data_IF_646634659643
#
_entry.id   IF_646634659643
#
_cell.length_a   1.000
_cell.length_b   1.000
_cell.length_c   1.000
_cell.angle_alpha   90.00
_cell.angle_beta   90.00
_cell.angle_gamma   90.00
#
_symmetry.space_group_name_H-M   'P 1'
#
loop_
_entity.id
_entity.type
_entity.pdbx_description
1 polymer ?
#
# COMPACT_ATOMS: atom_id res chain seq x y z
N UNK A 1 15.75 -3.82 10.24
CA UNK A 1 14.15 -3.79 10.44
C UNK A 1 13.80 -2.93 11.33
N UNK A 2 12.47 -2.58 11.23
CA UNK A 2 11.79 -1.34 12.37
C UNK A 2 10.38 -2.21 12.33
N UNK A 3 9.76 -1.96 13.35
CA UNK A 3 8.46 -2.67 13.33
C UNK A 3 7.82 -1.54 14.22
N UNK A 4 6.94 -1.31 13.77
CA UNK A 4 5.86 0.04 14.48
C UNK A 4 4.42 -0.39 14.79
N UNK A 5 4.10 -0.34 15.96
CA UNK A 5 2.13 -1.02 16.55
C UNK A 5 1.50 0.19 16.74
N UNK A 6 0.25 -0.20 16.46
CA UNK A 6 -0.86 0.66 17.22
C UNK A 6 -0.45 1.95 17.11
N UNK A 7 -0.52 2.37 15.66
CA UNK A 7 -0.55 4.00 15.54
C UNK A 7 -1.45 4.29 14.54
N UNK A 8 -1.72 5.77 14.69
CA UNK A 8 -2.52 6.58 13.80
C UNK A 8 -1.96 7.68 12.69
N UNK A 9 -2.51 7.31 11.40
CA UNK A 9 -1.78 8.13 10.58
C UNK A 9 -3.27 9.55 9.99
N UNK A 10 -3.34 10.77 10.34
CA UNK A 10 -3.69 11.69 9.87
C UNK A 10 -2.64 12.60 9.36
N UNK A 11 -3.34 13.24 7.67
CA UNK A 11 -3.59 14.64 7.15
C UNK A 11 -2.22 13.80 6.04
N UNK A 12 -2.15 13.11 5.83
CA UNK A 12 -0.62 12.43 5.28
C UNK A 12 -1.10 12.90 3.43
N UNK A 13 -1.25 14.40 2.68
CA UNK A 13 -1.30 14.58 1.27
C UNK A 13 -0.77 13.76 0.65
N UNK A 14 -0.25 13.13 0.59
CA UNK A 14 -0.12 12.23 -1.02
C UNK A 14 -0.68 10.94 -0.44
N UNK A 15 -0.50 10.27 0.96
CA UNK A 15 -1.90 9.25 0.78
C UNK A 15 -3.29 9.77 0.64
N UNK A 16 -3.82 10.95 0.82
CA UNK A 16 -5.22 11.66 0.60
C UNK A 16 -5.00 11.62 -1.30
N UNK A 17 -4.34 12.24 -1.99
CA UNK A 17 -4.04 12.08 -3.25
C UNK A 17 -4.16 10.75 -3.74
N UNK A 18 -3.59 9.81 -3.56
CA UNK A 18 -3.95 8.61 -3.89
C UNK A 18 -5.10 7.80 -3.74
N UNK A 19 -5.89 7.91 -2.27
CA UNK A 19 -7.07 7.53 -2.04
C UNK A 19 -8.23 8.67 -2.97
N UNK A 20 -8.30 9.33 -3.05
CA UNK A 20 -8.78 10.41 -4.10
C UNK A 20 -8.97 10.13 -5.37
N UNK A 21 -7.94 9.98 -5.70
CA UNK A 21 -7.35 9.31 -7.38
C UNK A 21 -8.20 8.15 -7.62
N UNK A 22 -8.08 7.31 -6.10
CA UNK A 22 -8.76 5.88 -6.71
C UNK A 22 -10.56 6.08 -6.06
N UNK A 23 -10.89 6.84 -6.00
CA UNK A 23 -12.15 6.93 -5.52
C UNK A 23 -12.83 5.98 -4.53
N UNK A 24 -11.55 5.63 -3.14
CA UNK A 24 -11.81 5.51 -2.15
C UNK A 24 -12.16 6.40 -1.17
N UNK A 25 -13.38 6.82 -0.79
CA UNK A 25 -14.10 8.32 -0.44
C UNK A 25 -14.14 7.86 0.98
N UNK A 26 -14.88 6.97 1.52
CA UNK A 26 -14.75 6.73 2.69
C UNK A 26 -13.23 6.85 4.23
N UNK A 27 -12.30 6.05 3.26
CA UNK A 27 -11.04 5.83 3.82
C UNK A 27 -10.36 7.29 3.58
N UNK A 28 -10.56 7.89 2.64
CA UNK A 28 -10.14 9.38 2.44
C UNK A 28 -10.82 10.70 3.60
N UNK A 29 -12.39 10.38 3.62
CA UNK A 29 -12.86 11.06 4.92
C UNK A 29 -12.47 10.68 6.32
N UNK A 30 -12.43 9.79 6.62
CA UNK A 30 -11.11 9.04 7.61
C UNK A 30 -9.86 9.61 8.17
N UNK A 31 -9.32 9.17 7.49
CA UNK A 31 -7.99 10.00 6.93
C UNK A 31 -7.67 11.61 7.59
N UNK A 32 -8.88 12.60 6.87
CA UNK A 32 -9.23 14.03 7.01
C UNK A 32 -9.79 14.21 8.60
N UNK A 33 -10.26 12.92 9.01
CA UNK A 33 -11.25 13.15 10.38
C UNK A 33 -10.33 12.52 11.22
N UNK A 34 -10.61 10.98 11.78
CA UNK A 34 -10.20 10.39 13.02
C UNK A 34 -8.63 10.01 13.02
N UNK A 35 -8.52 9.46 11.40
CA UNK A 35 -7.20 9.17 10.92
C UNK A 35 -7.23 7.63 10.75
N UNK A 36 -6.27 7.02 9.91
CA UNK A 36 -6.65 5.82 9.57
C UNK A 36 -5.01 4.83 10.57
N UNK A 37 -5.99 3.83 11.47
CA UNK A 37 -5.10 3.38 12.45
C UNK A 37 -4.55 1.84 11.49
N UNK A 38 -3.36 1.98 11.87
CA UNK A 38 -2.70 0.19 11.60
C UNK A 38 -2.19 -0.68 12.63
N UNK A 39 -2.29 -1.49 12.85
CA UNK A 39 -2.34 -2.66 13.93
C UNK A 39 -0.62 -2.93 14.08
N UNK A 40 -0.02 -3.08 12.66
CA UNK A 40 1.59 -3.52 12.55
C UNK A 40 1.30 -3.26 11.03
N UNK A 41 3.07 -2.47 11.66
CA UNK A 41 3.97 -2.03 10.00
C UNK A 41 5.23 -2.25 10.46
N UNK A 42 6.09 -3.06 9.07
CA UNK A 42 7.17 -3.37 8.97
C UNK A 42 7.77 -2.44 8.41
N UNK A 43 8.82 -2.66 8.08
CA UNK A 43 10.10 -1.79 7.57
C UNK A 43 11.52 -2.41 7.59
N UNK A 44 11.60 -3.47 6.60
CA UNK A 44 12.90 -4.02 5.96
C UNK A 44 13.72 -2.94 5.56
N UNK A 45 14.65 -2.64 5.22
CA UNK A 45 15.42 -1.26 4.80
C UNK A 45 16.78 -1.98 4.51
N UNK A 46 17.87 -2.16 3.88
CA UNK A 46 18.89 -1.40 3.45
C UNK A 46 19.45 0.10 3.51
N UNK A 47 20.84 0.32 3.83
CA UNK A 47 21.22 1.67 3.62
C UNK A 47 22.64 1.19 3.50
N UNK A 48 22.78 2.35 1.99
CA UNK A 48 24.34 2.44 1.49
C UNK A 48 24.41 3.79 1.52
N UNK A 49 25.90 4.05 0.94
CA UNK A 49 26.06 5.33 0.71
C UNK A 49 25.21 6.34 -0.45
N UNK A 50 24.88 5.36 -1.61
CA UNK A 50 23.87 6.10 -2.61
C UNK A 50 22.50 6.20 -2.14
N UNK A 51 21.69 4.95 -1.41
CA UNK A 51 20.59 4.76 -1.74
C UNK A 51 19.94 4.27 0.12
N UNK A 52 18.95 4.90 0.88
CA UNK A 52 18.34 4.04 1.35
C UNK A 52 16.91 3.38 0.71
N UNK A 53 17.31 1.93 0.77
CA UNK A 53 16.17 1.05 0.07
C UNK A 53 15.18 0.02 1.33
N UNK A 54 13.94 0.44 0.60
CA UNK A 54 12.69 -0.13 1.36
C UNK A 54 12.76 -1.53 0.34
N UNK A 55 13.25 -2.60 1.21
CA UNK A 55 12.94 -3.96 0.75
C UNK A 55 11.67 -4.42 0.70
N UNK A 56 11.08 -4.39 2.66
CA UNK A 56 9.28 -4.50 2.47
C UNK A 56 9.25 -3.36 3.86
N UNK A 57 8.52 -2.58 3.17
CA UNK A 57 7.30 -1.34 3.80
C UNK A 57 6.01 -1.83 4.06
N UNK A 58 5.59 -2.21 4.60
CA UNK A 58 4.26 -2.76 4.96
C UNK A 58 2.95 -2.65 6.25
N UNK A 59 1.98 -1.87 5.72
CA UNK A 59 0.94 -1.95 6.96
C UNK A 59 -0.09 -2.45 6.92
N UNK A 60 -0.40 -2.77 8.09
CA UNK A 60 -2.15 -3.74 8.09
C UNK A 60 -2.54 -2.91 9.46
N UNK A 61 -4.07 -3.11 9.05
CA UNK A 61 -4.69 -2.02 9.50
C UNK A 61 -6.35 -2.58 9.24
N UNK A 62 -7.53 -2.09 10.53
CA UNK A 62 -8.58 -2.40 10.16
C UNK A 62 -9.09 -2.05 8.75
N UNK A 63 -8.95 -0.81 8.22
CA UNK A 63 -9.25 -0.09 7.30
C UNK A 63 -9.04 0.04 6.04
N UNK A 64 -7.74 -0.29 6.08
CA UNK A 64 -6.36 -0.08 5.08
C UNK A 64 -5.49 -1.09 5.12
N UNK A 65 -4.77 -1.52 4.48
CA UNK A 65 -3.25 -2.08 4.17
C UNK A 65 -2.51 -1.39 2.89
N UNK A 66 -1.14 -1.52 3.28
CA UNK A 66 -0.54 -0.86 1.94
C UNK A 66 0.65 -2.06 1.77
N UNK A 67 1.61 -1.91 0.88
CA UNK A 67 3.03 -2.44 0.86
C UNK A 67 3.72 -1.45 -0.28
N UNK A 68 5.15 -0.89 -0.10
CA UNK A 68 5.58 -0.21 -0.72
C UNK A 68 6.79 -1.14 -0.40
N UNK A 69 7.93 -0.72 -1.78
CA UNK A 69 9.11 -0.83 -2.01
C UNK A 69 9.98 0.50 -2.51
N UNK A 70 11.27 0.42 -2.47
CA UNK A 70 11.67 1.52 -3.64
C UNK A 70 12.98 2.17 -2.33
N UNK A 71 12.80 3.37 -3.39
CA UNK A 71 14.68 3.89 -2.32
C UNK A 71 14.62 5.15 -2.31
N UNK A 72 14.98 6.01 -1.61
CA UNK A 72 15.71 7.35 -1.69
C UNK A 72 17.32 7.69 -1.68
N UNK A 73 17.38 8.78 -2.76
CA UNK A 73 18.79 8.74 -2.74
C UNK A 73 19.77 9.48 -1.95
N UNK A 74 20.60 9.23 -0.96
CA UNK A 74 21.12 9.81 -0.28
C UNK A 74 22.07 11.22 -0.07
N UNK A 75 22.23 11.39 -1.63
CA UNK A 75 23.02 12.50 -2.16
C UNK A 75 22.11 13.87 -2.51
N UNK A 76 20.69 13.90 -2.62
CA UNK A 76 19.83 14.83 -3.34
C UNK A 76 18.40 14.32 -2.34
N UNK A 77 18.05 13.76 -1.67
CA UNK A 77 16.63 13.05 -1.39
C UNK A 77 16.01 12.67 -2.27
N UNK A 78 15.94 12.27 -3.15
CA UNK A 78 14.97 11.72 -4.39
C UNK A 78 14.50 10.36 -4.58
N UNK A 79 12.94 10.45 -3.74
CA UNK A 79 12.24 9.56 -3.31
C UNK A 79 11.89 8.68 -4.99
N UNK A 80 11.88 8.04 -4.95
CA UNK A 80 10.92 6.89 -6.24
C UNK A 80 10.91 5.80 -5.49
N UNK A 81 9.88 5.33 -5.29
CA UNK A 81 8.63 4.58 -3.75
C UNK A 81 7.62 3.70 -5.61
N UNK A 82 7.62 2.55 -5.12
CA UNK A 82 6.49 1.92 -5.97
C UNK A 82 5.43 1.63 -4.92
N UNK A 83 4.24 1.63 -5.01
CA UNK A 83 3.61 0.77 -3.69
C UNK A 83 1.91 0.62 -4.12
N UNK A 84 1.35 -0.18 -3.52
CA UNK A 84 0.22 -0.69 -3.67
C UNK A 84 -0.80 -0.89 -1.91
N UNK A 85 -1.84 -0.07 -2.00
CA UNK A 85 -3.15 0.48 -1.64
C UNK A 85 -4.29 -0.92 -1.80
N UNK A 86 -4.84 -1.25 -0.33
CA UNK A 86 -5.84 -2.40 -0.45
C UNK A 86 -6.64 -2.66 0.80
N UNK A 87 -7.86 -2.02 0.75
CA UNK A 87 -8.75 -2.01 1.71
C UNK A 87 -8.94 -3.03 2.59
N UNK A 88 -8.96 -3.35 3.82
CA UNK A 88 -9.08 -4.41 4.72
C UNK A 88 -10.37 -5.52 4.28
N UNK A 89 -11.27 -4.53 3.67
CA UNK A 89 -12.58 -5.60 3.68
C UNK A 89 -12.01 -6.46 2.54
N UNK A 90 -11.34 -5.92 0.94
CA UNK A 90 -10.92 -6.75 0.12
C UNK A 90 -9.92 -7.98 0.37
N UNK A 91 -9.37 -8.15 1.49
CA UNK A 91 -8.14 -8.85 2.15
C UNK A 91 -9.39 -10.43 2.64
N UNK A 92 -10.25 -9.71 3.29
CA UNK A 92 -11.21 -10.93 4.12
C UNK A 92 -11.66 -11.38 2.99
N UNK A 93 -12.35 -10.75 1.49
CA UNK A 93 -12.59 -11.60 0.16
C UNK A 93 -11.30 -12.11 -0.29
N UNK A 94 -10.18 -11.75 -0.58
CA UNK A 94 -9.46 -12.28 -1.12
C UNK A 94 -8.79 -13.90 -0.43
N UNK A 95 -8.95 -13.69 1.25
CA UNK A 95 -8.57 -14.97 1.78
C UNK A 95 -9.59 -16.05 1.94
N UNK A 96 -11.09 -15.70 1.35
CA UNK A 96 -12.07 -16.77 1.23
C UNK A 96 -12.19 -17.23 0.49
N UNK A 97 -11.56 -16.58 -0.99
CA UNK A 97 -11.63 -17.19 -2.59
C UNK A 97 -10.06 -17.61 -2.98
N UNK A 98 -9.40 -18.13 -1.93
CA UNK A 98 -8.07 -18.98 -2.07
C UNK A 98 -8.02 -19.79 -2.94
N UNK A 99 -8.90 -20.86 -3.29
CA UNK A 99 -8.68 -22.00 -4.29
C UNK A 99 -8.64 -21.48 -5.67
N UNK A 100 -9.01 -20.23 -6.11
CA UNK A 100 -9.72 -19.34 -7.36
C UNK A 100 -8.63 -18.23 -7.31
N UNK A 101 -7.19 -18.44 -7.32
CA UNK A 101 -6.51 -17.08 -7.52
C UNK A 101 -6.46 -16.43 -8.82
N UNK A 102 -6.79 -17.53 -10.14
CA UNK A 102 -7.00 -17.15 -11.54
C UNK A 102 -8.25 -16.71 -11.79
N UNK A 103 -9.32 -16.48 -11.12
CA UNK A 103 -10.63 -15.40 -11.94
C UNK A 103 -10.71 -14.26 -11.27
N UNK A 104 -9.88 -14.14 -9.59
CA UNK A 104 -9.55 -12.95 -9.25
C UNK A 104 -8.97 -11.77 -11.08
N UNK A 105 -8.15 -11.94 -11.25
CA UNK A 105 -7.03 -11.74 -12.42
C UNK A 105 -7.90 -11.33 -13.91
N UNK A 106 -8.99 -12.00 -14.03
CA UNK A 106 -9.43 -12.01 -15.18
C UNK A 106 -10.80 -10.90 -15.80
N UNK A 107 -11.29 -10.34 -14.48
CA UNK A 107 -12.30 -8.94 -14.26
C UNK A 107 -13.44 -9.73 -15.26
N UNK A 108 -14.09 -10.92 -15.67
CA UNK A 108 -15.13 -11.85 -16.34
C UNK A 108 -16.71 -11.39 -15.56
N UNK A 109 -16.51 -11.13 -14.79
CA UNK A 109 -17.30 -10.93 -13.74
C UNK A 109 -17.07 -9.66 -12.90
N UNK A 110 -18.44 -9.13 -12.71
CA UNK A 110 -18.38 -7.95 -11.55
C UNK A 110 -17.89 -7.76 -9.95
N UNK A 111 -16.66 -9.15 -10.19
CA UNK A 111 -16.12 -9.77 -8.59
C UNK A 111 -14.69 -9.15 -8.32
N UNK A 112 -14.03 -8.24 -9.33
CA UNK A 112 -12.83 -8.27 -9.38
C UNK A 112 -12.23 -7.53 -7.95
N UNK A 113 -11.07 -7.71 -7.36
CA UNK A 113 -10.55 -7.51 -6.48
C UNK A 113 -10.25 -6.08 -6.81
N UNK A 114 -10.44 -5.15 -5.26
CA UNK A 114 -10.47 -3.67 -5.14
C UNK A 114 -9.04 -3.31 -4.82
N UNK A 115 -8.17 -2.46 -5.69
CA UNK A 115 -6.59 -2.92 -4.86
C UNK A 115 -5.94 -1.68 -5.79
N UNK A 116 -5.20 -0.60 -5.88
CA UNK A 116 -4.35 0.62 -6.07
C UNK A 116 -3.28 0.67 -6.05
N UNK A 117 -2.48 0.62 -7.31
CA UNK A 117 -0.98 0.40 -7.07
C UNK A 117 -0.57 1.97 -7.68
N UNK A 118 0.41 2.29 -6.85
CA UNK A 118 0.89 3.78 -7.12
C UNK A 118 2.27 4.10 -6.94
N UNK A 119 2.73 5.06 -7.43
CA UNK A 119 4.38 5.42 -7.88
C UNK A 119 4.28 7.08 -7.31
N UNK A 120 5.30 7.06 -6.30
CA UNK A 120 5.55 8.14 -6.00
C UNK A 120 7.12 8.33 -6.50
N UNK A 121 7.33 9.83 -7.07
CA UNK A 121 8.86 10.71 -7.36
C UNK A 121 9.18 11.71 -7.15
N UNK A 122 10.12 11.89 -6.62
CA UNK A 122 10.38 13.45 -6.03
C UNK A 122 10.68 14.02 -5.28
N UNK A 123 11.25 15.14 -4.93
CA UNK A 123 11.98 15.58 -3.52
C UNK A 123 11.71 16.80 -2.88
N UNK A 124 12.04 16.87 -2.09
CA UNK A 124 11.79 18.56 -1.16
C UNK A 124 9.99 18.65 -1.12
N UNK A 125 9.23 17.90 -1.23
CA UNK A 125 7.96 17.51 -1.08
C UNK A 125 7.35 18.11 -2.21
N UNK A 126 7.79 18.42 -3.41
CA UNK A 126 7.20 18.06 -4.96
C UNK A 126 7.71 16.75 -5.05
N UNK A 127 6.41 15.91 -4.68
CA UNK A 127 6.21 15.04 -5.66
C UNK A 127 5.23 14.60 -6.55
N UNK A 128 5.46 14.14 -7.62
CA UNK A 128 4.63 13.28 -8.67
C UNK A 128 4.37 12.01 -8.14
N UNK A 129 2.49 12.04 -8.26
CA UNK A 129 1.88 11.09 -7.64
C UNK A 129 1.10 10.36 -9.31
N UNK A 130 1.90 9.14 -9.72
CA UNK A 130 0.90 8.48 -10.62
C UNK A 130 0.26 7.56 -9.98
N UNK A 131 -1.48 7.28 -9.99
CA UNK A 131 -1.77 5.59 -9.75
C UNK A 131 -2.14 5.30 -11.34
N UNK A 132 -2.38 3.62 -11.31
CA UNK A 132 -2.88 3.22 -12.17
C UNK A 132 -3.58 2.26 -11.24
N UNK A 133 -5.48 2.31 -11.41
CA UNK A 133 -6.27 1.87 -10.79
C UNK A 133 -6.60 0.96 -11.63
N UNK A 134 -6.23 0.19 -12.62
CA UNK A 134 -6.62 -0.76 -13.45
C UNK A 134 -6.08 -1.97 -14.01
N UNK A 135 -4.30 -1.74 -13.33
CA UNK A 135 -3.68 -3.03 -13.96
C UNK A 135 -3.03 -4.06 -12.83
N UNK A 136 -4.25 -5.14 -12.73
CA UNK A 136 -4.21 -6.53 -12.28
C UNK A 136 -3.11 -6.39 -11.29
N UNK A 137 -3.83 -6.64 -9.81
CA UNK A 137 -3.10 -7.00 -8.47
C UNK A 137 -2.42 -8.19 -8.62
N UNK A 138 -1.51 -8.07 -9.27
CA UNK A 138 -0.70 -9.17 -9.34
C UNK A 138 -0.27 -10.81 -9.13
N UNK A 139 -0.77 -11.43 -9.05
CA UNK A 139 -1.18 -12.93 -8.40
C UNK A 139 -0.08 -12.72 -7.11
N UNK A 140 1.26 -12.56 -7.88
CA UNK A 140 2.62 -12.05 -6.81
C UNK A 140 2.26 -11.47 -5.72
N UNK A 141 1.65 -10.36 -6.01
CA UNK A 141 1.24 -8.96 -5.05
C UNK A 141 0.14 -9.42 -3.77
N UNK A 142 -0.84 -10.17 -4.62
CA UNK A 142 -1.97 -10.83 -3.56
C UNK A 142 -1.60 -11.63 -2.66
N UNK A 143 -0.38 -12.69 -2.82
CA UNK A 143 0.28 -13.46 -2.28
C UNK A 143 1.16 -13.17 -0.77
N UNK A 144 1.91 -11.86 -1.43
CA UNK A 144 2.71 -10.90 -0.78
C UNK A 144 1.63 -10.49 0.57
N UNK A 145 0.66 -10.05 0.34
CA UNK A 145 -0.07 -9.64 0.80
C UNK A 145 -0.66 -10.03 1.92
N UNK A 146 -0.98 -11.08 1.39
CA UNK A 146 -2.18 -12.20 2.21
C UNK A 146 -1.07 -13.11 3.30
N UNK A 147 0.13 -13.01 3.07
CA UNK A 147 1.31 -13.73 3.57
C UNK A 147 1.50 -12.76 4.75
N UNK A 148 1.68 -11.40 4.58
CA UNK A 148 2.26 -10.38 5.51
C UNK A 148 1.31 -10.30 6.90
N UNK A 149 -0.64 -10.54 5.99
CA UNK A 149 -1.56 -10.06 7.16
C UNK A 149 -1.81 -11.75 7.63
N UNK A 150 -1.18 -12.70 7.36
CA UNK A 150 -1.40 -13.91 8.37
C UNK A 150 -0.32 -13.58 9.04
N UNK A 151 0.84 -13.38 8.43
CA UNK A 151 2.07 -13.36 9.49
C UNK A 151 2.27 -11.94 10.93
N UNK A 152 0.94 -10.97 11.00
CA UNK A 152 0.66 -10.05 11.89
C UNK A 152 -0.14 -10.28 12.94
N UNK A 153 -1.16 -11.83 12.76
CA UNK A 153 -1.65 -11.86 13.28
C UNK A 153 -1.26 -12.91 14.58
#
# INVERSE_FOLDING_TARGET
KIIITDFKIREIPVLAQILSLASITGILDTLKGEGIRFDNTVIVYENDEKFFTFKDFYGTGPSLGFIVEGRINNADDFVSLDGNLIPAYEVNRLLSNIPILGQILTGKSGDGVFGVSFKIKGKDNNFETTINPVRTITPRFVQRFVDLFRSSK
#
